data_IF_543437106192
#
_entry.id   IF_543437106192
#
_cell.length_a   1.000
_cell.length_b   1.000
_cell.length_c   1.000
_cell.angle_alpha   90.00
_cell.angle_beta   90.00
_cell.angle_gamma   90.00
#
_symmetry.space_group_name_H-M   'P 1'
#
loop_
_entity.id
_entity.type
_entity.pdbx_description
1 polymer ?
#
# COMPACT_ATOMS: atom_id res chain seq x y z
N UNK A 1 12.43 3.79 13.73
CA UNK A 1 11.21 3.79 12.53
C UNK A 1 10.60 2.68 11.67
N UNK A 2 11.89 2.50 10.74
CA UNK A 2 11.15 0.76 10.06
C UNK A 2 10.85 -0.23 10.05
N UNK A 3 11.38 -0.32 11.79
CA UNK A 3 11.31 -1.60 12.29
C UNK A 3 9.78 -1.90 12.53
N UNK A 4 9.25 -0.41 13.03
CA UNK A 4 7.83 -0.80 13.97
C UNK A 4 6.57 -0.09 12.99
N UNK A 5 7.43 0.50 11.49
CA UNK A 5 5.99 1.24 10.51
C UNK A 5 5.17 0.19 10.26
N UNK A 6 5.73 -1.26 9.70
CA UNK A 6 4.31 -2.31 9.56
C UNK A 6 3.05 -2.25 10.77
N UNK A 7 4.05 -2.58 12.04
CA UNK A 7 3.21 -2.46 13.40
C UNK A 7 2.11 -1.52 13.36
N UNK A 8 2.78 -0.09 13.50
CA UNK A 8 1.83 0.75 13.54
C UNK A 8 0.78 0.89 12.34
N UNK A 9 1.26 1.07 11.31
CA UNK A 9 -0.21 0.77 9.88
C UNK A 9 -1.48 -0.30 10.39
N UNK A 10 -0.57 -1.71 10.56
CA UNK A 10 -1.45 -2.64 11.45
C UNK A 10 -2.80 -2.49 12.71
N UNK A 11 -1.98 -1.94 13.22
CA UNK A 11 -2.31 -1.00 14.84
C UNK A 11 -3.51 -0.46 14.37
N UNK A 12 -3.52 0.73 13.11
CA UNK A 12 -3.87 1.89 13.36
C UNK A 12 -5.13 1.62 11.88
N UNK A 13 -5.03 0.21 11.55
CA UNK A 13 -5.87 0.00 10.04
C UNK A 13 -7.22 0.48 10.04
N UNK A 14 -8.01 0.20 11.53
CA UNK A 14 -9.21 0.29 11.51
C UNK A 14 -9.78 1.87 11.82
N UNK A 15 -8.82 2.86 11.96
CA UNK A 15 -9.03 3.78 12.23
C UNK A 15 -8.49 5.13 11.29
N UNK A 16 -9.82 5.00 10.45
CA UNK A 16 -10.18 5.75 9.54
C UNK A 16 -9.00 7.09 9.64
N UNK A 17 -9.24 7.95 10.26
CA UNK A 17 -8.62 9.35 10.84
C UNK A 17 -7.14 9.17 10.35
N UNK A 18 -6.60 7.96 10.61
CA UNK A 18 -5.60 7.78 10.86
C UNK A 18 -4.92 6.99 9.49
N UNK A 19 -5.54 6.77 8.82
CA UNK A 19 -4.89 5.54 7.35
C UNK A 19 -4.50 6.94 6.69
N UNK A 20 -5.17 7.73 6.25
CA UNK A 20 -4.32 8.40 5.05
C UNK A 20 -2.97 9.21 5.79
N UNK A 21 -2.68 9.66 6.94
CA UNK A 21 -1.66 9.78 7.06
C UNK A 21 -0.28 8.93 7.49
N UNK A 22 -1.00 7.71 8.32
CA UNK A 22 0.17 6.25 8.51
C UNK A 22 0.54 6.07 7.20
N UNK A 23 -0.25 5.92 6.16
CA UNK A 23 0.15 5.44 5.00
C UNK A 23 1.26 6.33 4.08
N UNK A 24 0.78 7.69 4.27
CA UNK A 24 1.61 8.69 3.66
C UNK A 24 3.21 8.88 4.29
N UNK A 25 3.71 8.31 5.11
CA UNK A 25 4.57 8.25 6.05
C UNK A 25 6.25 7.37 4.69
N UNK A 26 5.54 6.29 3.96
CA UNK A 26 5.90 5.88 3.16
C UNK A 26 6.48 6.75 2.56
N UNK A 27 6.10 8.12 1.76
CA UNK A 27 6.78 8.44 0.85
C UNK A 27 7.97 10.11 1.07
N UNK A 28 8.10 9.94 2.56
CA UNK A 28 9.10 10.24 3.29
C UNK A 28 10.47 9.34 3.85
N UNK A 29 10.19 8.11 3.35
CA UNK A 29 11.04 7.46 3.57
C UNK A 29 12.19 7.01 2.05
N UNK A 30 13.85 6.88 2.26
CA UNK A 30 14.43 6.80 1.54
C UNK A 30 14.23 4.97 1.47
N UNK A 31 13.64 4.79 0.36
CA UNK A 31 13.27 3.47 0.01
C UNK A 31 14.74 2.32 -0.34
N UNK A 32 15.40 3.13 -0.35
CA UNK A 32 17.38 2.34 -0.37
C UNK A 32 16.84 1.65 0.72
N UNK A 33 16.97 2.77 1.98
CA UNK A 33 17.24 1.66 3.01
C UNK A 33 16.74 0.53 3.62
N UNK A 34 15.86 0.20 2.81
CA UNK A 34 15.01 -1.43 2.84
C UNK A 34 15.90 -2.29 2.57
N UNK A 35 16.86 -1.95 0.86
CA UNK A 35 17.55 -2.91 0.52
C UNK A 35 18.83 -3.01 1.44
N UNK A 36 19.62 -1.61 1.87
CA UNK A 36 20.59 -1.20 2.44
C UNK A 36 20.49 -2.29 4.08
N UNK A 37 19.60 -2.62 4.79
CA UNK A 37 19.50 -2.60 6.05
C UNK A 37 18.90 -4.01 5.88
N UNK A 38 18.92 -5.04 4.96
CA UNK A 38 17.99 -6.62 4.84
C UNK A 38 16.83 -6.31 5.50
N UNK A 39 15.93 -5.08 5.22
CA UNK A 39 14.52 -5.28 5.69
C UNK A 39 13.59 -5.53 4.26
N UNK A 40 13.69 -5.66 3.29
CA UNK A 40 12.56 -6.12 2.27
C UNK A 40 11.70 -6.86 2.98
N UNK A 41 11.44 -7.93 3.58
CA UNK A 41 10.27 -8.23 4.63
C UNK A 41 9.59 -6.78 4.70
N UNK A 42 10.21 -6.51 5.63
CA UNK A 42 9.07 -4.99 5.99
C UNK A 42 8.42 -4.75 4.90
N UNK A 43 9.46 -4.12 3.77
CA UNK A 43 8.76 -3.30 2.88
C UNK A 43 7.67 -4.08 1.72
N UNK A 44 7.61 -6.01 1.92
CA UNK A 44 6.64 -6.56 1.43
C UNK A 44 5.76 -5.81 2.14
N UNK A 45 5.78 -6.17 3.65
CA UNK A 45 4.42 -5.81 4.66
C UNK A 45 3.90 -5.24 4.55
N UNK A 46 4.54 -3.91 4.66
CA UNK A 46 4.30 -2.66 4.19
C UNK A 46 3.21 -2.30 3.14
N UNK A 47 3.38 -2.63 2.14
CA UNK A 47 2.35 -2.75 0.85
C UNK A 47 1.30 -3.57 0.82
N UNK A 48 1.93 -5.12 1.33
CA UNK A 48 0.31 -5.39 1.39
C UNK A 48 -0.66 -4.86 2.60
N UNK A 49 0.23 -4.16 3.67
CA UNK A 49 -0.86 -3.63 4.44
C UNK A 49 -1.54 -2.11 3.70
N UNK A 50 -1.03 -1.68 2.63
CA UNK A 50 -1.31 -0.65 2.34
C UNK A 50 -2.22 -0.76 0.65
N UNK A 51 -2.19 -1.85 0.62
CA UNK A 51 -3.43 -2.69 -0.53
C UNK A 51 -4.56 -3.10 0.58
N UNK A 52 -4.49 -3.79 1.62
CA UNK A 52 -5.60 -4.05 3.02
C UNK A 52 -6.09 -2.57 3.01
N UNK A 53 -5.58 -1.51 3.40
CA UNK A 53 -6.02 0.10 3.51
C UNK A 53 -7.02 0.21 2.37
N UNK A 54 -6.51 0.10 1.38
CA UNK A 54 -7.19 0.51 0.10
C UNK A 54 -8.73 -0.13 0.05
N UNK A 55 -8.41 -1.62 0.23
CA UNK A 55 -9.96 -2.34 -0.28
C UNK A 55 -10.65 -2.03 1.56
N UNK A 56 -10.26 -1.92 2.66
CA UNK A 56 -10.64 -1.75 3.84
C UNK A 56 -11.55 -0.10 4.21
N UNK A 57 -10.79 1.13 3.38
CA UNK A 57 -11.20 2.16 3.44
C UNK A 57 -11.88 2.56 1.78
N UNK A 58 -13.08 3.24 2.16
CA UNK A 58 -13.56 3.88 0.84
C UNK A 58 -13.71 5.52 0.56
N UNK A 59 -12.71 6.18 1.43
CA UNK A 59 -12.79 7.36 1.62
C UNK A 59 -12.07 8.16 1.03
N UNK A 60 -12.15 9.36 0.12
CA UNK A 60 -11.38 9.91 -0.59
C UNK A 60 -10.39 10.21 -0.51
N UNK A 61 -9.98 10.43 0.83
CA UNK A 61 -8.70 10.53 1.49
C UNK A 61 -7.94 9.31 1.55
N UNK A 62 -8.41 8.63 2.00
CA UNK A 62 -7.49 7.25 2.42
C UNK A 62 -7.01 6.69 1.39
N UNK A 63 -7.90 6.44 0.08
CA UNK A 63 -7.69 6.32 -1.24
C UNK A 63 -6.99 6.32 -1.94
N UNK A 64 -6.89 7.89 -2.00
CA UNK A 64 -6.05 8.87 -3.08
C UNK A 64 -4.05 8.53 -1.72
N UNK A 65 -4.18 8.47 -0.86
CA UNK A 65 -3.23 8.60 -0.08
C UNK A 65 -2.83 6.90 -0.39
N UNK A 66 -3.36 5.71 -0.24
CA UNK A 66 -3.00 4.60 -0.47
C UNK A 66 -2.68 4.43 -2.28
N UNK A 67 -2.96 4.75 -2.98
CA UNK A 67 -2.64 5.04 -4.21
C UNK A 67 -0.99 5.92 -4.76
N UNK A 68 -1.65 6.97 -3.81
CA UNK A 68 0.26 7.70 -3.86
C UNK A 68 1.26 7.20 -3.22
N UNK A 69 1.39 5.99 -2.45
CA UNK A 69 2.24 5.65 -1.44
C UNK A 69 2.40 4.30 -2.38
N UNK A 70 1.79 3.52 -2.81
CA UNK A 70 1.83 2.37 -3.74
C UNK A 70 2.11 2.48 -4.74
N UNK A 71 2.19 3.82 -5.48
CA UNK A 71 2.71 4.63 -6.90
C UNK A 71 4.01 4.86 -6.60
N UNK A 72 4.08 5.77 -5.22
CA UNK A 72 6.01 5.69 -5.13
C UNK A 72 7.03 5.17 -4.46
N UNK A 73 6.38 3.57 -3.81
CA UNK A 73 6.84 2.55 -3.84
C UNK A 73 7.71 1.61 -5.33
N UNK A 74 6.43 1.98 -6.00
CA UNK A 74 6.48 1.54 -7.43
C UNK A 74 7.49 2.09 -8.94
N UNK A 75 7.70 3.95 -8.23
CA UNK A 75 8.22 4.74 -8.89
C UNK A 75 9.95 4.90 -8.49
N UNK A 76 10.16 4.76 -6.95
CA UNK A 76 10.85 4.87 -6.63
C UNK A 76 11.63 4.10 -5.96
N UNK A 77 11.83 2.81 -5.61
CA UNK A 77 12.21 1.71 -5.42
C UNK A 77 13.40 1.16 -6.31
N UNK A 78 14.07 0.15 -6.16
CA UNK A 78 15.21 -0.50 -6.78
C UNK A 78 15.11 -2.07 -6.68
N UNK A 79 15.91 -2.31 -7.89
CA UNK A 79 15.15 -3.85 -8.29
C UNK A 79 14.32 -4.47 -7.69
N UNK A 80 14.37 -5.65 -6.89
CA UNK A 80 13.51 -6.57 -6.54
C UNK A 80 12.13 -5.67 -5.59
N UNK A 81 12.49 -4.82 -5.29
CA UNK A 81 11.37 -3.80 -4.11
C UNK A 81 10.51 -3.41 -5.44
N UNK A 82 11.42 -2.84 -6.28
CA UNK A 82 10.33 -2.26 -7.71
C UNK A 82 9.53 -3.13 -8.48
N UNK A 83 10.28 -4.35 -8.85
CA UNK A 83 9.00 -5.18 -9.31
C UNK A 83 8.33 -5.83 -8.93
N UNK A 84 8.55 -6.15 -7.02
CA UNK A 84 7.34 -6.32 -6.14
C UNK A 84 6.21 -5.22 -6.08
N UNK A 85 6.68 -4.25 -5.91
CA UNK A 85 5.59 -2.84 -5.70
C UNK A 85 4.79 -2.59 -7.49
N UNK A 86 5.49 -3.09 -8.14
CA UNK A 86 4.70 -2.92 -9.60
C UNK A 86 3.84 -4.51 -9.72
N UNK A 87 3.89 -5.14 -9.06
CA UNK A 87 3.70 -6.39 -9.37
C UNK A 87 2.27 -6.30 -8.49
N UNK A 88 2.20 -5.64 -7.28
CA UNK A 88 1.53 -5.88 -6.37
C UNK A 88 0.73 -4.54 -6.64
N UNK A 89 0.95 -3.10 -8.01
CA UNK A 89 -0.14 -2.52 -8.59
C UNK A 89 -0.89 -2.93 -9.12
N UNK A 90 -0.12 -4.32 -10.38
CA UNK A 90 -0.94 -4.82 -10.83
C UNK A 90 -2.02 -5.68 -10.19
N UNK A 91 -1.34 -6.31 -9.08
CA UNK A 91 -2.95 -7.34 -8.73
C UNK A 91 -4.06 -6.15 -7.95
N UNK A 92 -3.07 -5.02 -7.63
CA UNK A 92 -4.60 -3.79 -6.83
C UNK A 92 -5.72 -4.05 -8.05
N UNK A 93 -5.16 -3.44 -9.26
CA UNK A 93 -6.05 -3.31 -10.26
C UNK A 93 -6.77 -4.24 -10.69
N UNK A 94 -6.40 -5.62 -10.71
CA UNK A 94 -7.01 -6.63 -11.22
C UNK A 94 -7.74 -6.92 -10.44
N UNK A 95 -7.45 -6.91 -9.21
CA UNK A 95 -8.58 -7.52 -8.31
C UNK A 95 -9.72 -6.05 -7.92
N UNK A 96 -9.72 -4.99 -8.13
CA UNK A 96 -10.68 -4.11 -8.34
C UNK A 96 -11.44 -4.19 -9.39
N UNK A 97 -10.94 -4.62 -10.39
CA UNK A 97 -11.70 -4.43 -11.74
C UNK A 97 -12.47 -5.63 -11.72
N UNK A 98 -12.17 -6.43 -11.04
CA UNK A 98 -12.60 -7.90 -11.25
C UNK A 98 -14.29 -8.13 -9.87
N UNK A 99 -13.60 -6.96 -8.46
CA UNK A 99 -14.64 -6.57 -8.09
C UNK A 99 -16.00 -6.06 -8.24
N UNK A 100 -15.39 -4.62 -8.96
CA UNK A 100 -16.24 -3.95 -9.50
C UNK A 100 -17.27 -4.92 -11.15
N UNK A 101 -16.66 -5.52 -11.84
CA UNK A 101 -17.37 -6.22 -12.97
C UNK A 101 -18.24 -7.11 -11.72
N UNK A 102 -18.30 -8.11 -11.12
CA UNK A 102 -18.96 -8.84 -9.84
C UNK A 102 -20.08 -7.82 -9.50
N UNK A 103 -20.04 -6.52 -8.59
CA UNK A 103 -20.77 -5.54 -8.20
C UNK A 103 -21.66 -4.77 -9.18
N UNK A 104 -21.24 -4.73 -10.56
CA UNK A 104 -21.88 -4.35 -11.46
C UNK A 104 -23.37 -5.05 -12.38
N UNK A 105 -22.24 -6.63 -12.03
CA UNK A 105 -23.60 -7.54 -12.81
C UNK A 105 -24.84 -8.32 -11.51
N UNK A 106 -24.55 -7.86 -10.02
CA UNK A 106 -25.33 -8.07 -9.38
C UNK A 106 -26.44 -6.92 -9.15
N UNK A 107 -26.29 -5.57 -9.64
CA UNK A 107 -27.20 -4.48 -9.50
C UNK A 107 -27.76 -4.64 -11.51
N UNK A 108 -27.44 -5.20 -11.88
CA UNK A 108 -28.22 -5.19 -13.33
C UNK A 108 -29.16 -6.52 -13.59
#
# INVERSE_FOLDING_TARGET
>A
MMKNYPQLLHKFMAEKEKVAPLVEVIIHINLELYSLKSKEQNFKAVLQLMKAAFFKHGEKDALRSCVKAVKFCATESRGELQDFARNQVKELEDELIAKLKSAIKDVV
#
